data_IF_945183800220
#
_entry.id   IF_945183800220
#
_cell.length_a   1.000
_cell.length_b   1.000
_cell.length_c   1.000
_cell.angle_alpha   90.00
_cell.angle_beta   90.00
_cell.angle_gamma   90.00
#
_symmetry.space_group_name_H-M   'P 1'
#
loop_
_entity.id
_entity.type
_entity.pdbx_description
1 polymer ?
#
# COMPACT_ATOMS: atom_id res chain seq x y z
N UNK A 1 -8.13 8.28 2.37
CA UNK A 1 -7.19 9.12 1.18
C UNK A 1 -7.10 8.15 -0.04
N UNK A 2 -7.91 8.70 -1.08
CA UNK A 2 -7.64 7.77 -2.56
C UNK A 2 -5.71 6.90 -2.44
N UNK A 3 -5.77 5.89 -3.48
CA UNK A 3 -4.78 4.98 -4.30
C UNK A 3 -4.12 6.30 -4.93
N UNK A 4 -2.74 5.84 -3.79
CA UNK A 4 -1.66 6.43 -3.95
C UNK A 4 -1.07 6.56 -5.84
N UNK A 5 -0.31 7.00 -6.29
CA UNK A 5 0.41 7.59 -7.89
C UNK A 5 2.05 6.70 -7.28
N UNK A 6 2.66 6.58 -8.27
CA UNK A 6 3.85 6.22 -7.95
C UNK A 6 4.33 7.68 -7.83
N UNK A 7 4.34 8.65 -9.19
CA UNK A 7 4.09 9.98 -8.75
C UNK A 7 4.56 10.67 -7.31
N UNK A 8 3.04 10.46 -6.97
CA UNK A 8 3.33 10.76 -5.64
C UNK A 8 4.14 10.66 -4.47
N UNK A 9 4.52 9.04 -4.57
CA UNK A 9 5.09 8.30 -3.47
C UNK A 9 6.66 8.66 -3.75
N UNK A 10 6.83 8.96 -5.24
CA UNK A 10 8.69 9.22 -5.08
C UNK A 10 8.74 10.76 -4.73
N UNK A 11 7.83 11.76 -5.07
CA UNK A 11 7.55 12.84 -4.73
C UNK A 11 7.99 12.82 -2.89
N UNK A 12 6.95 12.14 -2.19
CA UNK A 12 7.26 11.98 -0.76
C UNK A 12 8.70 11.24 -0.16
N UNK A 13 9.22 10.09 -0.73
CA UNK A 13 10.45 10.04 -0.43
C UNK A 13 11.55 11.28 -0.76
N UNK A 14 10.84 12.07 -1.68
CA UNK A 14 11.89 13.68 -1.43
C UNK A 14 11.86 15.12 -0.68
N UNK A 15 10.31 15.00 -0.66
CA UNK A 15 9.81 15.76 0.35
C UNK A 15 10.51 15.63 1.65
N UNK A 16 10.36 14.23 2.20
CA UNK A 16 10.61 13.65 3.67
C UNK A 16 11.44 12.85 3.25
N UNK A 17 12.71 12.82 3.12
CA UNK A 17 13.77 12.18 2.98
C UNK A 17 13.81 10.87 3.83
N UNK A 18 13.90 9.29 4.53
CA UNK A 18 14.17 9.02 5.40
C UNK A 18 15.73 8.93 5.63
N UNK A 19 16.41 8.88 6.79
CA UNK A 19 17.71 9.11 6.98
C UNK A 19 17.92 7.14 7.05
N UNK A 20 18.32 7.32 5.77
CA UNK A 20 19.47 5.64 5.64
C UNK A 20 20.58 5.93 5.28
N UNK A 21 21.32 4.40 5.91
CA UNK A 21 22.89 4.48 5.60
C UNK A 21 23.30 3.20 5.26
N UNK A 22 23.81 3.60 3.98
CA UNK A 22 24.49 2.04 3.30
C UNK A 22 26.13 1.71 3.06
N UNK A 23 26.86 0.87 3.45
CA UNK A 23 27.93 0.38 3.32
C UNK A 23 28.62 1.24 4.02
N UNK A 24 28.28 1.92 5.19
CA UNK A 24 28.39 2.81 6.33
C UNK A 24 28.55 4.08 5.65
N UNK A 25 28.08 4.22 4.72
CA UNK A 25 27.60 6.15 4.00
C UNK A 25 25.99 6.23 4.34
N UNK A 26 25.50 8.09 4.79
CA UNK A 26 24.29 8.31 4.25
C UNK A 26 24.05 8.53 2.89
N UNK A 27 23.20 7.40 2.62
CA UNK A 27 22.32 8.15 1.44
C UNK A 27 21.47 9.25 1.52
N UNK A 28 21.86 10.07 0.24
CA UNK A 28 21.85 10.94 0.42
C UNK A 28 20.24 11.67 -0.01
N UNK A 29 20.04 10.94 -1.46
CA UNK A 29 18.81 10.32 -2.14
C UNK A 29 18.54 8.65 -1.99
N UNK A 30 17.39 8.38 -1.79
CA UNK A 30 17.01 6.74 -2.13
C UNK A 30 16.02 6.73 -3.08
N UNK A 31 16.09 7.69 -4.37
CA UNK A 31 15.78 7.49 -5.24
C UNK A 31 16.22 7.46 -6.31
N UNK A 32 17.33 7.95 -6.67
CA UNK A 32 18.33 7.90 -7.36
C UNK A 32 19.52 7.37 -7.12
N UNK A 33 19.37 6.42 -5.29
CA UNK A 33 20.75 5.92 -5.46
C UNK A 33 21.18 4.74 -5.73
N UNK A 34 21.99 4.21 -6.75
CA UNK A 34 22.47 2.92 -7.33
C UNK A 34 21.48 1.63 -6.68
N UNK A 35 22.14 1.62 -5.35
CA UNK A 35 21.39 0.43 -4.79
C UNK A 35 20.18 0.07 -4.38
N UNK A 36 19.50 1.34 -4.74
CA UNK A 36 17.69 1.46 -4.06
C UNK A 36 16.92 1.78 -4.89
N UNK A 37 17.13 2.86 -5.93
CA UNK A 37 15.94 3.18 -7.21
C UNK A 37 15.49 1.94 -7.97
N UNK A 38 15.61 1.12 -8.27
CA UNK A 38 15.18 -0.08 -9.01
C UNK A 38 14.06 -0.47 -8.17
N UNK A 39 14.10 -1.03 -6.39
CA UNK A 39 13.31 -1.21 -5.77
C UNK A 39 12.39 -0.37 -5.25
N UNK A 40 12.45 1.82 -5.69
CA UNK A 40 11.26 2.79 -5.47
C UNK A 40 10.82 2.79 -6.82
N UNK A 41 11.68 2.31 -7.99
CA UNK A 41 10.79 2.34 -9.00
C UNK A 41 9.55 0.99 -9.21
N UNK A 42 9.87 -0.01 -8.99
CA UNK A 42 9.42 -1.04 -8.51
C UNK A 42 7.91 -0.60 -8.13
N UNK A 43 8.02 -0.27 -6.75
CA UNK A 43 7.01 0.12 -5.68
C UNK A 43 6.33 1.37 -6.27
N UNK A 44 6.53 2.19 -6.86
CA UNK A 44 6.18 3.27 -7.73
C UNK A 44 4.84 2.57 -8.75
N UNK A 45 5.24 1.74 -9.36
CA UNK A 45 4.72 0.84 -10.29
C UNK A 45 3.53 0.35 -10.03
N UNK A 46 3.76 -0.60 -8.68
CA UNK A 46 2.89 -1.39 -8.09
C UNK A 46 1.28 -0.01 -7.71
N UNK A 47 1.85 0.93 -7.53
CA UNK A 47 0.87 2.33 -7.30
C UNK A 47 0.52 2.47 -8.29
N UNK A 48 0.78 2.77 -9.40
CA UNK A 48 0.43 3.21 -10.46
C UNK A 48 -0.46 1.82 -11.18
N UNK A 49 -0.33 0.59 -11.20
CA UNK A 49 -1.69 -0.56 -11.48
C UNK A 49 -2.85 -0.34 -10.76
N UNK A 50 -2.75 0.60 -9.18
CA UNK A 50 -4.73 0.70 -9.03
C UNK A 50 -4.99 2.07 -9.96
N UNK A 51 -4.00 2.62 -10.68
CA UNK A 51 -4.67 3.61 -11.68
C UNK A 51 -4.60 3.05 -13.12
N UNK A 52 -4.64 2.26 -13.58
CA UNK A 52 -5.07 1.56 -14.85
C UNK A 52 -6.49 0.97 -15.05
N UNK A 53 -6.71 1.58 -16.32
CA UNK A 53 -8.01 1.51 -16.29
C UNK A 53 -8.43 -0.03 -16.63
N UNK A 54 -7.43 -1.08 -17.09
CA UNK A 54 -7.69 -2.30 -16.71
C UNK A 54 -8.07 -2.78 -16.25
N UNK A 55 -7.34 -2.74 -14.42
CA UNK A 55 -6.98 -3.24 -13.24
C UNK A 55 -7.41 -2.46 -12.84
N UNK A 56 -8.26 -1.20 -12.37
CA UNK A 56 -8.74 -0.50 -11.28
C UNK A 56 -9.68 -1.29 -10.92
N UNK A 57 -10.67 -1.83 -11.37
CA UNK A 57 -11.96 -2.23 -10.66
C UNK A 57 -11.18 -3.44 -9.51
N UNK A 58 -10.30 -4.54 -10.29
CA UNK A 58 -9.76 -5.34 -9.56
C UNK A 58 -8.94 -4.80 -8.36
N UNK A 59 -8.12 -3.43 -8.69
CA UNK A 59 -6.91 -3.32 -7.50
C UNK A 59 -7.68 -2.36 -6.52
N UNK A 60 -9.10 -1.70 -7.02
CA UNK A 60 -9.41 -0.94 -5.86
C UNK A 60 -11.06 -0.59 -5.37
N UNK A 61 -11.51 -0.18 -4.45
CA UNK A 61 -12.83 0.27 -4.41
C UNK A 61 -12.89 1.67 -3.79
N UNK A 62 -14.43 1.70 -4.21
CA UNK A 62 -15.21 2.71 -3.57
C UNK A 62 -15.03 3.24 -2.18
N UNK A 63 -14.76 4.25 -1.69
CA UNK A 63 -14.48 4.53 -0.12
C UNK A 63 -16.11 4.61 0.59
N UNK A 64 -16.59 3.98 1.05
CA UNK A 64 -17.61 3.89 1.45
C UNK A 64 -18.02 5.79 2.32
N UNK A 65 -16.96 6.06 3.03
CA UNK A 65 -17.43 7.27 3.63
C UNK A 65 -17.08 8.77 2.90
N UNK A 66 -16.06 8.62 1.48
CA UNK A 66 -15.74 9.35 0.84
C UNK A 66 -16.04 9.38 -0.93
N UNK A 67 -16.38 8.51 -1.15
CA UNK A 67 -16.49 7.99 -2.74
C UNK A 67 -14.87 7.84 -3.75
N UNK A 68 -13.84 8.35 -2.89
CA UNK A 68 -12.78 8.06 -3.07
C UNK A 68 -12.36 6.23 -3.75
N UNK A 69 -11.39 6.01 -4.95
CA UNK A 69 -11.30 4.87 -4.99
C UNK A 69 -9.79 4.27 -4.05
N UNK A 70 -9.75 3.37 -3.48
CA UNK A 70 -8.94 3.48 -2.41
C UNK A 70 -8.64 1.73 -2.49
N UNK A 71 -6.82 1.46 -2.92
CA UNK A 71 -6.44 0.34 -2.52
C UNK A 71 -7.48 -0.73 -1.86
N UNK A 72 -7.59 -1.94 -2.96
CA UNK A 72 -8.10 -2.95 -2.19
C UNK A 72 -7.91 -3.83 -0.78
N UNK A 73 -6.74 -3.65 -0.93
CA UNK A 73 -5.85 -4.45 -0.08
C UNK A 73 -6.13 -3.75 1.55
N UNK A 74 -6.91 -2.70 1.52
CA UNK A 74 -7.58 -2.01 2.63
C UNK A 74 -8.98 -2.33 3.06
N UNK A 75 -9.51 -3.22 2.09
CA UNK A 75 -11.00 -3.40 2.42
C UNK A 75 -11.17 -4.68 3.80
N UNK A 76 -12.53 -4.68 4.22
CA UNK A 76 -13.12 -5.06 5.42
C UNK A 76 -13.43 -6.15 4.93
N UNK A 77 -13.38 -7.83 4.63
CA UNK A 77 -13.77 -8.80 4.01
C UNK A 77 -15.45 -9.41 5.13
N UNK A 78 -16.39 -8.94 4.14
CA UNK A 78 -17.34 -9.60 5.12
C UNK A 78 -18.36 -11.17 4.36
N UNK A 79 -17.51 -11.26 3.20
CA UNK A 79 -18.27 -12.20 2.26
C UNK A 79 -17.06 -12.85 1.96
N UNK A 80 -17.10 -14.05 1.56
CA UNK A 80 -16.18 -15.11 0.62
C UNK A 80 -15.88 -14.36 -0.77
N UNK A 81 -16.59 -13.43 -1.67
CA UNK A 81 -16.44 -12.59 -2.84
C UNK A 81 -15.41 -11.65 -2.27
N UNK A 82 -15.51 -10.72 -1.30
CA UNK A 82 -14.71 -9.89 -0.65
C UNK A 82 -13.21 -10.58 -0.56
N UNK A 83 -12.85 -11.40 0.26
CA UNK A 83 -12.08 -12.81 -0.19
C UNK A 83 -11.00 -12.96 -1.10
N UNK A 84 -11.97 -13.66 -2.12
CA UNK A 84 -11.66 -13.80 -3.26
C UNK A 84 -11.55 -12.41 -3.98
N UNK A 85 -11.79 -11.42 -4.22
CA UNK A 85 -11.88 -10.15 -5.17
C UNK A 85 -10.17 -9.71 -4.17
N UNK A 86 -10.30 -9.99 -3.01
CA UNK A 86 -8.91 -9.40 -1.75
C UNK A 86 -7.60 -9.99 -2.58
N UNK A 87 -7.70 -11.81 -2.92
CA UNK A 87 -6.73 -11.95 -3.47
C UNK A 87 -6.64 -12.26 -4.33
N UNK A 88 -7.36 -11.67 -5.44
CA UNK A 88 -7.30 -11.11 -7.12
C UNK A 88 -6.31 -10.08 -7.24
N UNK A 89 -6.56 -8.84 -6.15
CA UNK A 89 -5.69 -7.84 -5.94
C UNK A 89 -4.38 -7.90 -5.74
N UNK A 90 -3.91 -9.07 -4.38
CA UNK A 90 -2.65 -9.43 -4.09
C UNK A 90 -2.15 -9.97 -5.36
N UNK A 91 -2.47 -11.40 -5.95
CA UNK A 91 -2.21 -11.61 -6.95
C UNK A 91 -1.49 -11.06 -8.20
N UNK A 92 -2.37 -9.36 -8.58
CA UNK A 92 -1.69 -9.23 -9.57
C UNK A 92 -0.28 -8.16 -8.93
N UNK A 93 -0.22 -7.47 -7.70
CA UNK A 93 1.35 -7.28 -7.45
C UNK A 93 2.38 -8.64 -7.27
N UNK A 94 1.56 -9.78 -6.50
CA UNK A 94 2.69 -10.64 -6.57
C UNK A 94 3.49 -10.94 -7.85
N UNK A 95 2.78 -11.18 -8.74
CA UNK A 95 2.93 -11.57 -10.20
C UNK A 95 4.31 -10.53 -10.59
N UNK A 96 3.60 -8.81 -10.64
CA UNK A 96 4.22 -7.82 -10.99
C UNK A 96 5.67 -8.06 -10.98
N UNK A 97 5.78 -8.25 -9.20
CA UNK A 97 7.31 -8.91 -8.77
C UNK A 97 7.49 -10.45 -8.86
N UNK A 98 7.24 -10.62 -9.56
CA UNK A 98 7.39 -12.28 -9.85
C UNK A 98 7.32 -13.09 -8.19
N UNK A 99 6.60 -12.30 -7.39
CA UNK A 99 6.47 -13.12 -6.11
C UNK A 99 7.53 -12.52 -5.17
N UNK A 100 8.57 -11.81 -5.38
CA UNK A 100 9.92 -11.51 -5.00
C UNK A 100 9.52 -10.17 -3.97
N UNK A 101 8.62 -9.26 -4.08
CA UNK A 101 8.44 -8.19 -3.47
C UNK A 101 7.40 -8.81 -2.00
N UNK A 102 7.89 -9.61 -1.09
CA UNK A 102 7.34 -9.91 -0.26
C UNK A 102 6.69 -8.69 1.04
N UNK A 103 7.51 -7.80 0.71
CA UNK A 103 7.17 -6.69 1.75
C UNK A 103 6.11 -5.50 1.18
N UNK A 104 5.47 -5.42 -0.48
CA UNK A 104 4.57 -4.89 -0.85
C UNK A 104 3.72 -3.97 -0.06
N UNK A 105 2.48 -2.84 -0.27
CA UNK A 105 2.26 -2.01 0.99
C UNK A 105 0.61 -3.10 1.00
N UNK A 106 0.37 -4.24 0.26
CA UNK A 106 -1.05 -4.95 0.80
C UNK A 106 -0.61 -5.56 1.69
N UNK A 107 0.78 -5.92 2.30
CA UNK A 107 1.27 -6.67 3.62
C UNK A 107 0.59 -5.84 4.81
N UNK A 108 1.10 -4.74 5.27
CA UNK A 108 0.93 -3.75 5.72
C UNK A 108 -0.69 -3.06 5.65
N UNK A 109 -1.69 -2.96 4.86
CA UNK A 109 -2.72 -2.10 4.36
C UNK A 109 -3.77 -3.51 5.35
N UNK A 110 -3.53 -4.40 5.65
CA UNK A 110 -4.18 -5.70 5.97
C UNK A 110 -4.16 -5.74 7.48
N UNK A 111 -2.80 -5.39 8.42
CA UNK A 111 -2.75 -5.35 9.13
C UNK A 111 -3.04 -4.29 9.59
N UNK A 112 -3.52 -2.63 9.36
CA UNK A 112 -4.25 -1.77 9.52
C UNK A 112 -5.43 -1.65 9.27
N UNK A 113 -6.07 -2.51 8.21
CA UNK A 113 -7.37 -3.06 8.45
C UNK A 113 -7.79 -3.50 9.36
N UNK A 114 -7.23 -4.43 9.69
CA UNK A 114 -7.62 -5.58 10.85
C UNK A 114 -7.55 -4.91 12.35
N UNK A 115 -6.35 -3.99 12.10
CA UNK A 115 -6.91 -2.98 13.63
C UNK A 115 -7.84 -2.24 13.67
N UNK A 116 -8.32 -1.63 12.41
CA UNK A 116 -9.54 -0.57 12.60
C UNK A 116 -10.66 -1.79 12.55
N UNK A 117 -10.51 -2.84 11.98
CA UNK A 117 -11.93 -3.87 12.12
C UNK A 117 -11.95 -4.26 13.66
N UNK A 118 -10.72 -4.55 14.65
CA UNK A 118 -10.88 -4.59 15.91
C UNK A 118 -10.90 -3.39 16.94
N UNK A 119 -11.46 -2.47 16.35
CA UNK A 119 -11.37 -0.72 17.12
C UNK A 119 -11.69 -1.10 18.12
N UNK A 120 -13.30 -1.71 18.73
CA UNK A 120 -13.36 -2.43 19.84
C UNK A 120 -12.67 -2.51 21.27
N UNK A 121 -11.81 -3.34 20.24
CA UNK A 121 -10.59 -4.40 21.37
C UNK A 121 -9.70 -3.17 21.79
N UNK A 122 -9.25 -2.58 21.18
CA UNK A 122 -7.88 -1.30 21.22
C UNK A 122 -9.16 -0.04 22.30
N UNK A 123 -10.01 0.25 22.28
CA UNK A 123 -10.59 1.28 22.88
C UNK A 123 -10.88 0.79 24.11
N UNK A 124 -10.28 -0.60 24.83
CA UNK A 124 -10.84 -1.00 26.11
C UNK A 124 -9.90 -0.19 26.97
N UNK A 125 -9.13 0.23 27.15
CA UNK A 125 -8.52 0.62 28.07
C UNK A 125 -8.49 2.64 27.56
N UNK A 126 -9.18 3.01 27.18
CA UNK A 126 -9.49 4.50 26.61
C UNK A 126 -10.74 4.74 25.75
N UNK A 127 -11.53 4.39 27.01
CA UNK A 127 -13.10 4.92 26.31
C UNK A 127 -13.78 5.93 25.27
N UNK A 128 -12.75 7.24 25.48
CA UNK A 128 -12.82 8.36 24.91
C UNK A 128 -12.85 8.13 23.20
N UNK A 129 -12.26 6.90 22.60
CA UNK A 129 -11.98 7.09 21.63
C UNK A 129 -13.02 5.86 20.80
N UNK A 130 -13.87 5.34 21.81
CA UNK A 130 -15.13 4.75 21.02
C UNK A 130 -16.40 6.12 20.16
#
# INVERSE_FOLDING_TARGET
MPARTGAEYIKALKDRPPEVYLNGKKVKDITTHPGLRNGVQTMAQLLDMQHDVKLRDEMTYESPTTGDRVGLSFITPRTIEDLERRRVMMHHWAKATCGMMGRSPDFMNVNMMAMAAAGDYFAQNRPEFK
#
